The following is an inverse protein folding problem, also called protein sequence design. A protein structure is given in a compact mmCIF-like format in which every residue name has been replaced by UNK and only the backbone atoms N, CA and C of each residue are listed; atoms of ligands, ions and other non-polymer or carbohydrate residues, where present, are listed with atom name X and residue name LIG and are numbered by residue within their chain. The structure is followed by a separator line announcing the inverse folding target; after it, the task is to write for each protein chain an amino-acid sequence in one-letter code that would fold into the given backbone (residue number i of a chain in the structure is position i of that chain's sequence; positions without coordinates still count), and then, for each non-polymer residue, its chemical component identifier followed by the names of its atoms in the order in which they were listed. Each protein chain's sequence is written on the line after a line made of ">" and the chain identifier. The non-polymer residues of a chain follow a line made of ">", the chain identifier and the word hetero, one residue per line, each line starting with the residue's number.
data_IF_582642096495
#
_entry.id   IF_582642096495
#
_cell.length_a   1.000
_cell.length_b   1.000
_cell.length_c   1.000
_cell.angle_alpha   90.00
_cell.angle_beta   90.00
_cell.angle_gamma   90.00
#
_symmetry.space_group_name_H-M   'P 1'
#
loop_
_entity.id
_entity.type
_entity.pdbx_description
1 polymer ?
#
# COMPACT_ATOMS: atom_id res chain seq x y z
N UNK A 1 17.86 17.19 -20.39
CA UNK A 1 19.32 15.62 -19.89
C UNK A 1 18.87 14.60 -19.58
N UNK A 2 18.83 13.32 -20.08
CA UNK A 2 18.76 12.36 -19.91
C UNK A 2 19.60 11.68 -18.72
N UNK A 3 18.51 11.54 -17.48
CA UNK A 3 19.48 11.32 -16.28
C UNK A 3 19.43 9.39 -16.28
N UNK A 4 20.78 8.62 -15.76
CA UNK A 4 20.55 7.54 -15.78
C UNK A 4 20.23 7.08 -14.85
N UNK A 5 19.06 7.46 -14.31
CA UNK A 5 18.56 7.04 -13.13
C UNK A 5 17.71 5.86 -13.12
N UNK A 6 17.22 4.83 -12.49
CA UNK A 6 16.00 3.82 -12.84
C UNK A 6 14.82 4.03 -11.92
N UNK A 7 13.93 4.76 -12.66
CA UNK A 7 13.22 5.56 -12.18
C UNK A 7 11.81 4.69 -12.37
N UNK A 8 11.89 4.03 -13.54
CA UNK A 8 10.38 3.49 -13.61
C UNK A 8 10.80 2.17 -13.73
N UNK A 9 9.13 1.05 -14.03
CA UNK A 9 9.49 -0.46 -13.83
C UNK A 9 9.58 -1.03 -15.11
N UNK A 10 10.56 -0.16 -16.26
CA UNK A 10 10.39 -0.79 -17.44
C UNK A 10 11.80 -1.72 -17.85
N UNK A 11 12.67 -1.40 -17.20
CA UNK A 11 13.43 -2.53 -17.33
C UNK A 11 14.27 -3.19 -16.00
N UNK A 12 14.02 -4.62 -15.84
CA UNK A 12 14.21 -5.37 -14.42
C UNK A 12 14.75 -6.05 -15.23
N UNK A 13 16.04 -7.03 -14.51
CA UNK A 13 16.85 -7.83 -14.64
C UNK A 13 16.54 -8.69 -14.76
N UNK A 14 14.67 -9.53 -14.23
CA UNK A 14 13.67 -10.70 -14.84
C UNK A 14 13.37 -10.54 -16.39
N UNK A 15 13.11 -9.39 -16.97
CA UNK A 15 13.53 -9.04 -18.15
C UNK A 15 14.87 -9.63 -18.53
N UNK A 16 15.56 -10.24 -18.60
CA UNK A 16 17.13 -10.62 -18.86
C UNK A 16 16.93 -12.53 -18.54
N UNK A 17 16.39 -12.67 -17.29
CA UNK A 17 16.86 -13.87 -17.06
C UNK A 17 15.31 -14.38 -16.05
N UNK A 18 14.29 -14.79 -17.38
CA UNK A 18 12.86 -14.88 -17.12
C UNK A 18 12.80 -16.20 -15.64
N UNK A 19 14.02 -17.25 -16.12
CA UNK A 19 13.74 -18.15 -14.92
C UNK A 19 14.93 -18.27 -13.75
N UNK A 20 14.67 -16.64 -13.30
CA UNK A 20 15.57 -16.42 -12.15
C UNK A 20 14.45 -16.99 -11.33
N UNK A 21 15.34 -17.28 -10.10
CA UNK A 21 14.24 -17.45 -8.83
C UNK A 21 13.88 -15.83 -8.33
N UNK A 22 12.18 -15.49 -8.14
CA UNK A 22 11.66 -14.06 -7.79
C UNK A 22 11.47 -14.66 -6.05
N UNK A 23 12.65 -13.85 -5.41
CA UNK A 23 13.11 -13.54 -4.10
C UNK A 23 11.96 -12.10 -3.44
N UNK A 24 11.50 -11.30 -4.88
CA UNK A 24 11.04 -10.19 -4.53
C UNK A 24 9.23 -10.23 -3.42
N UNK A 25 9.24 -11.71 -3.59
CA UNK A 25 8.07 -12.02 -2.62
C UNK A 25 8.51 -12.41 -1.28
N UNK A 26 9.53 -12.28 -0.74
CA UNK A 26 10.06 -12.42 0.62
C UNK A 26 10.25 -10.91 1.38
N UNK A 27 9.69 -9.86 0.77
CA UNK A 27 10.47 -9.13 1.46
C UNK A 27 9.32 -7.70 1.07
N UNK A 28 8.54 -8.16 0.33
CA UNK A 28 7.02 -7.75 0.54
C UNK A 28 6.44 -7.12 2.03
N UNK A 29 5.47 -5.82 1.90
CA UNK A 29 5.22 -5.25 3.14
C UNK A 29 5.93 -4.88 4.07
N UNK A 30 7.59 -4.95 3.95
CA UNK A 30 8.84 -4.81 5.30
C UNK A 30 8.25 -2.81 5.39
N UNK A 31 8.15 -2.79 6.82
CA UNK A 31 8.46 -1.59 7.22
C UNK A 31 8.91 -0.44 6.37
N UNK A 32 10.00 -0.49 5.38
CA UNK A 32 10.51 0.85 4.86
C UNK A 32 8.82 1.67 4.37
N UNK A 33 7.83 0.11 3.34
CA UNK A 33 7.39 0.59 3.35
C UNK A 33 5.67 0.98 3.48
N UNK A 34 6.22 0.97 4.96
CA UNK A 34 4.75 0.83 5.59
C UNK A 34 4.26 2.66 6.39
N UNK A 35 3.91 3.36 5.63
CA UNK A 35 3.43 4.53 6.16
C UNK A 35 3.20 4.91 7.75
N UNK A 36 2.41 3.95 8.19
CA UNK A 36 1.82 3.96 9.65
C UNK A 36 3.16 3.12 10.66
N UNK A 37 3.48 4.44 11.24
CA UNK A 37 5.03 4.20 12.02
C UNK A 37 4.97 3.25 12.89
N UNK A 38 6.32 2.09 13.00
CA UNK A 38 6.42 1.07 13.83
C UNK A 38 5.66 0.55 15.50
N UNK A 39 5.02 1.97 15.74
CA UNK A 39 4.15 1.35 16.85
C UNK A 39 2.78 1.56 16.70
N UNK A 40 2.27 1.39 15.47
CA UNK A 40 0.84 1.91 14.92
C UNK A 40 -0.18 0.15 15.23
N UNK A 41 -0.63 0.43 15.99
CA UNK A 41 -1.70 -0.88 16.11
C UNK A 41 -3.30 -0.90 15.29
N UNK A 42 -3.36 -1.34 13.92
CA UNK A 42 -4.67 -1.21 13.85
C UNK A 42 -5.98 -1.59 14.32
N UNK A 43 -5.65 -2.78 14.77
CA UNK A 43 -6.69 -3.61 15.84
C UNK A 43 -6.89 -2.54 16.73
N UNK A 44 -5.99 -1.99 17.74
CA UNK A 44 -6.34 -1.51 18.42
C UNK A 44 -7.28 -0.01 18.30
N UNK A 45 -6.32 0.78 17.46
CA UNK A 45 -7.26 1.85 16.86
C UNK A 45 -8.73 1.42 16.14
N UNK A 46 -9.12 0.50 15.67
CA UNK A 46 -10.33 0.07 14.97
C UNK A 46 -11.24 -0.19 16.18
N UNK A 47 -11.05 -0.50 17.48
CA UNK A 47 -11.56 -0.83 18.69
C UNK A 47 -12.63 0.84 19.28
N UNK A 48 -11.58 1.82 18.91
CA UNK A 48 -11.76 3.00 19.41
C UNK A 48 -12.87 3.87 18.19
N UNK A 49 -13.03 3.18 17.29
CA UNK A 49 -13.45 4.33 16.07
C UNK A 49 -14.90 3.74 16.54
N UNK A 50 -15.70 5.50 16.07
CA UNK A 50 -17.30 5.21 16.48
C UNK A 50 -17.96 4.60 14.82
N UNK A 51 -18.12 3.27 14.93
CA UNK A 51 -18.57 2.05 13.94
C UNK A 51 -20.38 2.97 13.41
N UNK A 52 -20.94 3.47 14.56
CA UNK A 52 -22.25 3.69 13.85
C UNK A 52 -21.96 4.95 13.33
N UNK A 53 -21.75 6.02 13.74
CA UNK A 53 -21.05 7.31 12.60
C UNK A 53 -20.73 7.06 11.38
N UNK A 54 -19.65 6.02 11.00
CA UNK A 54 -19.29 5.60 9.57
C UNK A 54 -20.10 4.91 8.72
N UNK A 55 -20.76 3.95 9.41
CA UNK A 55 -22.10 3.59 8.81
C UNK A 55 -23.22 4.35 8.16
N UNK A 56 -23.40 5.98 8.58
CA UNK A 56 -24.27 6.50 8.58
C UNK A 56 -23.87 7.35 7.95
N UNK A 57 -22.42 7.76 7.81
CA UNK A 57 -21.68 8.88 6.96
C UNK A 57 -21.57 7.77 5.17
N UNK A 58 -21.30 6.88 5.52
CA UNK A 58 -21.29 5.94 3.75
C UNK A 58 -22.76 5.59 3.48
N UNK A 59 -24.03 5.77 4.29
CA UNK A 59 -25.40 5.63 3.45
C UNK A 59 -26.04 7.01 3.08
N UNK A 60 -25.17 8.09 3.81
CA UNK A 60 -25.43 9.27 3.36
C UNK A 60 -24.76 9.63 1.99
N UNK A 61 -23.44 9.26 2.18
CA UNK A 61 -22.58 9.64 0.75
C UNK A 61 -23.19 8.59 -0.69
N UNK A 62 -24.11 7.45 -0.38
CA UNK A 62 -24.70 6.87 -1.61
C UNK A 62 -25.28 8.08 -2.19
N UNK A 63 -25.89 9.07 -1.56
CA UNK A 63 -27.28 9.47 -2.04
C UNK A 63 -26.47 11.26 -2.23
N UNK A 64 -25.41 11.47 -1.76
CA UNK A 64 -25.05 13.20 -1.90
C UNK A 64 -24.11 12.95 -3.44
N UNK A 65 -24.14 13.40 -4.58
CA UNK A 65 -24.01 13.43 -5.35
C UNK A 65 -22.77 14.32 -5.34
N UNK A 66 -21.26 14.42 -5.61
CA UNK A 66 -20.17 15.10 -6.00
C UNK A 66 -20.11 15.29 -7.26
#
# INVERSE_FOLDING_TARGET
>A
VMHGANTAMGTSNMDWWPNALNLDILHQHDTKTNPMGADFDYREEVKTLDYDAIKKDVHALMTDSQ
#
